data_IF_833672963466
#
_entry.id   IF_833672963466
#
_cell.length_a   1.000
_cell.length_b   1.000
_cell.length_c   1.000
_cell.angle_alpha   90.00
_cell.angle_beta   90.00
_cell.angle_gamma   90.00
#
_symmetry.space_group_name_H-M   'P 1'
#
loop_
_entity.id
_entity.type
_entity.pdbx_description
1 polymer ?
#
# COMPACT_ATOMS: atom_id res chain seq x y z
N UNK A 1 22.93 9.01 14.76
CA UNK A 1 22.27 9.65 13.04
C UNK A 1 22.92 8.42 11.78
N UNK A 2 21.67 8.23 11.22
CA UNK A 2 21.88 7.61 9.90
C UNK A 2 23.06 7.75 9.27
N UNK A 3 24.13 7.24 9.38
CA UNK A 3 25.34 7.91 7.95
C UNK A 3 24.72 7.20 6.95
N UNK A 4 24.79 8.95 5.64
CA UNK A 4 24.22 8.73 4.51
C UNK A 4 25.09 7.71 3.67
N UNK A 5 24.63 6.33 3.17
CA UNK A 5 25.25 5.33 2.20
C UNK A 5 25.71 6.18 1.31
N UNK A 6 26.71 5.15 1.08
CA UNK A 6 27.64 5.46 0.02
C UNK A 6 27.31 4.89 -1.22
N UNK A 7 27.52 5.59 -2.33
CA UNK A 7 26.90 4.49 -3.25
C UNK A 7 28.01 3.68 -4.18
N UNK A 8 27.51 2.04 -3.63
CA UNK A 8 28.62 1.66 -4.37
C UNK A 8 28.32 1.05 -6.31
N UNK A 9 28.92 -0.29 -7.18
CA UNK A 9 29.43 -0.04 -8.04
C UNK A 9 27.99 -0.34 -8.98
N UNK A 10 26.76 -1.27 -7.69
CA UNK A 10 25.87 -1.34 -8.42
C UNK A 10 24.52 -0.38 -8.60
N UNK A 11 24.93 0.48 -7.31
CA UNK A 11 23.81 1.35 -7.46
C UNK A 11 24.19 2.41 -8.64
N UNK A 12 25.82 2.93 -9.07
CA UNK A 12 26.37 3.81 -9.64
C UNK A 12 25.75 3.17 -11.14
N UNK A 13 25.78 2.08 -11.70
CA UNK A 13 25.48 1.16 -12.62
C UNK A 13 24.37 1.11 -13.34
N UNK A 14 23.14 1.09 -11.87
CA UNK A 14 21.59 0.85 -12.46
C UNK A 14 20.93 2.72 -12.30
N UNK A 15 21.56 3.41 -12.04
CA UNK A 15 21.68 4.81 -11.56
C UNK A 15 20.48 5.55 -13.13
N UNK A 16 21.27 5.04 -14.30
CA UNK A 16 20.81 5.18 -15.28
C UNK A 16 19.28 5.09 -15.72
N UNK A 17 19.55 3.92 -15.32
CA UNK A 17 18.20 2.77 -15.74
C UNK A 17 17.22 3.10 -14.85
N UNK A 18 17.09 3.15 -13.81
CA UNK A 18 16.17 4.23 -12.72
C UNK A 18 15.74 4.94 -12.83
N UNK A 19 17.04 6.24 -13.76
CA UNK A 19 16.53 7.58 -14.07
C UNK A 19 15.51 7.82 -15.32
N UNK A 20 15.48 6.40 -16.03
CA UNK A 20 14.83 6.31 -17.45
C UNK A 20 13.07 5.55 -17.16
N UNK A 21 13.26 4.77 -16.20
CA UNK A 21 12.09 3.74 -15.70
C UNK A 21 11.19 4.93 -14.65
N UNK A 22 12.07 5.20 -13.94
CA UNK A 22 10.73 6.52 -13.17
C UNK A 22 10.29 7.33 -13.84
N UNK A 23 10.95 8.07 -14.77
CA UNK A 23 10.66 9.26 -15.72
C UNK A 23 9.40 8.21 -16.82
N UNK A 24 9.64 7.06 -16.76
CA UNK A 24 8.66 6.75 -17.76
C UNK A 24 7.24 6.27 -17.07
N UNK A 25 7.45 5.99 -15.87
CA UNK A 25 6.30 5.67 -15.15
C UNK A 25 5.51 6.91 -14.57
N UNK A 26 6.28 8.18 -14.12
CA UNK A 26 5.68 9.27 -14.21
C UNK A 26 5.01 9.81 -15.40
N UNK A 27 5.40 9.79 -16.19
CA UNK A 27 4.70 10.03 -17.35
C UNK A 27 3.62 9.64 -17.85
N UNK A 28 3.62 7.96 -17.24
CA UNK A 28 2.49 7.23 -17.86
C UNK A 28 1.08 6.66 -16.57
N UNK A 29 1.45 7.87 -15.39
CA UNK A 29 0.82 7.61 -14.42
C UNK A 29 -0.92 7.92 -14.49
N UNK A 30 -1.46 6.74 -13.70
CA UNK A 30 -3.31 7.00 -14.14
C UNK A 30 -3.25 7.25 -12.31
N UNK A 31 -3.65 8.39 -12.14
CA UNK A 31 -4.04 8.63 -10.96
C UNK A 31 -5.53 7.50 -10.27
N UNK A 32 -5.47 7.76 -9.37
CA UNK A 32 -6.99 7.32 -8.67
C UNK A 32 -6.95 7.34 -6.87
N UNK A 33 -8.34 7.61 -6.50
CA UNK A 33 -7.97 7.71 -4.86
C UNK A 33 -9.08 6.99 -4.39
N UNK A 34 -8.17 6.06 -3.62
CA UNK A 34 -8.90 5.09 -2.37
C UNK A 34 -10.34 5.58 -2.28
N UNK A 35 -10.87 6.40 -2.00
CA UNK A 35 -12.13 6.92 -1.68
C UNK A 35 -13.15 6.30 -3.06
N UNK A 36 -12.67 6.84 -4.13
CA UNK A 36 -13.58 6.34 -5.13
C UNK A 36 -13.44 4.93 -5.67
N UNK A 37 -13.35 3.73 -4.76
CA UNK A 37 -13.45 2.16 -4.85
C UNK A 37 -14.57 2.13 -3.64
N UNK A 38 -14.73 3.06 -2.82
CA UNK A 38 -15.32 2.18 -1.44
C UNK A 38 -17.01 2.67 -1.53
N UNK A 39 -18.04 1.60 -1.86
CA UNK A 39 -19.37 2.00 -1.51
C UNK A 39 -19.61 2.44 -0.77
N UNK A 40 -19.35 3.95 -0.10
CA UNK A 40 -20.32 4.38 1.07
C UNK A 40 -21.26 3.86 1.07
N UNK A 41 -22.03 4.26 0.19
CA UNK A 41 -23.75 4.00 0.10
C UNK A 41 -24.37 3.26 1.18
N UNK A 42 -23.10 1.78 1.43
CA UNK A 42 -23.59 0.70 1.88
C UNK A 42 -23.45 0.73 3.26
N UNK A 43 -22.65 1.46 3.90
CA UNK A 43 -22.07 2.09 5.22
C UNK A 43 -23.41 1.75 6.42
N UNK A 44 -23.22 1.14 7.26
CA UNK A 44 -24.19 1.39 8.60
C UNK A 44 -23.04 1.53 9.79
N UNK A 45 -23.73 2.44 10.81
CA UNK A 45 -23.32 2.31 11.76
C UNK A 45 -23.22 1.30 12.80
N UNK A 46 -21.64 1.35 13.53
CA UNK A 46 -21.97 -0.09 14.54
C UNK A 46 -22.68 0.19 15.47
N UNK A 47 -22.39 -0.89 16.83
CA UNK A 47 -23.83 -0.26 18.13
C UNK A 47 -23.41 0.63 18.71
N UNK A 48 -21.83 1.35 19.01
CA UNK A 48 -21.63 1.94 19.68
C UNK A 48 -22.45 3.45 19.15
N UNK A 49 -23.11 3.73 17.91
CA UNK A 49 -23.14 4.96 17.64
C UNK A 49 -24.68 4.40 17.24
N UNK A 50 -25.22 3.55 18.11
CA UNK A 50 -26.87 3.33 17.43
C UNK A 50 -27.35 2.16 16.10
N UNK A 51 -25.73 1.37 15.48
CA UNK A 51 -26.41 0.68 14.75
C UNK A 51 -26.53 -0.59 14.79
N UNK A 52 -25.98 -1.70 14.46
CA UNK A 52 -24.93 -2.76 14.40
C UNK A 52 -24.00 -3.09 14.59
N UNK A 53 -23.78 -4.31 15.16
CA UNK A 53 -21.94 -4.65 15.32
C UNK A 53 -21.99 -6.14 14.20
N UNK A 54 -20.69 -5.90 13.33
CA UNK A 54 -20.71 -6.66 12.72
C UNK A 54 -20.63 -8.04 12.77
N UNK A 55 -21.46 -9.49 12.15
CA UNK A 55 -21.76 -10.41 12.57
C UNK A 55 -21.19 -11.23 11.25
N UNK A 56 -20.94 -12.83 11.22
CA UNK A 56 -20.41 -13.53 9.97
C UNK A 56 -21.28 -13.44 9.35
N UNK A 57 -22.45 -13.43 9.02
CA UNK A 57 -23.15 -13.18 8.08
C UNK A 57 -23.10 -12.21 7.29
N UNK A 58 -22.94 -11.30 7.76
CA UNK A 58 -22.66 -9.99 7.23
C UNK A 58 -21.41 -9.78 5.82
N UNK A 59 -20.68 -11.14 5.93
CA UNK A 59 -19.81 -11.44 5.01
C UNK A 59 -20.14 -12.35 3.50
N UNK A 60 -20.55 -11.45 2.50
CA UNK A 60 -20.83 -11.78 1.00
C UNK A 60 -20.05 -12.62 0.28
N UNK A 61 -18.65 -12.22 0.20
CA UNK A 61 -17.62 -12.52 -0.69
C UNK A 61 -17.32 -13.98 0.00
N UNK A 62 -16.93 -14.96 -0.65
CA UNK A 62 -15.92 -15.65 -0.61
C UNK A 62 -14.64 -15.72 0.11
N UNK A 63 -14.98 -16.86 0.63
CA UNK A 63 -13.72 -17.22 1.93
C UNK A 63 -12.41 -16.67 1.58
N UNK A 64 -12.19 -17.47 -0.04
CA UNK A 64 -10.50 -17.08 -0.41
C UNK A 64 -10.41 -15.99 -0.50
N UNK A 65 -11.00 -15.07 -1.44
CA UNK A 65 -11.33 -13.61 -1.54
C UNK A 65 -11.41 -13.09 -0.27
N UNK A 66 -11.60 -12.62 0.68
CA UNK A 66 -11.50 -12.04 1.96
C UNK A 66 -9.98 -12.62 2.41
N UNK A 67 -9.70 -13.72 2.89
CA UNK A 67 -8.40 -13.96 3.04
C UNK A 67 -7.55 -13.56 2.28
N UNK A 68 -7.26 -13.72 0.86
CA UNK A 68 -6.25 -12.90 -0.12
C UNK A 68 -6.27 -11.14 0.32
N UNK A 69 -7.95 -10.86 0.16
CA UNK A 69 -7.68 -9.03 0.93
C UNK A 69 -6.83 -8.87 2.27
N UNK A 70 -7.07 -9.51 3.10
CA UNK A 70 -6.30 -9.94 4.50
C UNK A 70 -5.20 -9.82 4.92
N UNK A 71 -4.39 -10.71 4.04
CA UNK A 71 -3.27 -10.99 3.52
C UNK A 71 -2.24 -9.38 2.67
N UNK A 72 -3.63 -9.47 1.94
CA UNK A 72 -2.67 -7.87 1.00
C UNK A 72 -2.87 -6.88 1.79
N UNK A 73 -3.74 -6.05 3.04
CA UNK A 73 -3.64 -5.37 3.60
C UNK A 73 -2.60 -5.47 4.99
N UNK A 74 -2.15 -7.03 5.84
CA UNK A 74 -1.55 -6.85 6.24
C UNK A 74 -0.39 -6.30 5.78
N UNK A 75 0.04 -6.88 4.90
CA UNK A 75 1.03 -6.91 3.95
C UNK A 75 1.59 -4.85 3.53
N UNK A 76 0.77 -4.30 2.56
CA UNK A 76 0.61 -3.12 2.49
C UNK A 76 0.61 -2.18 3.78
N UNK A 77 -0.14 -2.63 4.88
CA UNK A 77 0.42 -1.87 6.38
C UNK A 77 1.44 -1.40 6.85
N UNK A 78 2.49 -2.65 6.57
CA UNK A 78 3.72 -2.52 6.69
C UNK A 78 4.96 -1.26 5.95
N UNK A 79 4.23 -0.69 5.47
CA UNK A 79 4.73 0.48 4.19
C UNK A 79 5.73 1.36 5.08
N UNK A 80 5.81 1.80 6.67
CA UNK A 80 6.27 2.39 7.06
C UNK A 80 7.55 1.11 7.41
N UNK A 81 7.52 0.11 7.55
CA UNK A 81 8.86 -0.94 7.66
C UNK A 81 9.48 -0.78 5.96
N UNK A 82 8.46 -0.64 5.15
CA UNK A 82 9.64 -0.46 4.32
C UNK A 82 9.94 0.58 3.72
N UNK A 83 9.70 2.08 4.16
CA UNK A 83 9.84 3.57 3.82
C UNK A 83 11.36 3.28 4.76
N UNK A 84 11.31 2.49 6.04
CA UNK A 84 12.57 2.52 7.21
C UNK A 84 13.87 2.05 6.18
N UNK A 85 13.45 0.48 5.35
CA UNK A 85 14.61 -0.04 4.66
C UNK A 85 14.91 0.82 3.52
N UNK A 86 14.19 1.60 2.92
CA UNK A 86 14.32 2.60 1.93
C UNK A 86 15.49 3.85 2.44
N UNK A 87 15.43 4.32 3.56
CA UNK A 87 15.54 5.18 4.48
C UNK A 87 17.51 4.19 4.66
N UNK A 88 17.22 3.47 5.26
CA UNK A 88 18.36 2.80 5.75
C UNK A 88 20.11 2.58 4.55
N UNK A 89 19.38 1.94 3.30
CA UNK A 89 19.99 1.58 2.38
C UNK A 89 20.58 2.48 1.11
N UNK A 90 19.28 3.56 0.98
CA UNK A 90 19.39 4.79 0.03
C UNK A 90 19.03 6.15 -0.01
N UNK A 91 18.57 6.83 0.89
CA UNK A 91 18.65 8.05 1.93
C UNK A 91 19.49 8.05 2.79
#
# INVERSE_FOLDING_TARGET
MAEKPVANALTLELEPVVDTELSRHLATEEAWYAHDYVPFEQGENFAFLGGTDWDASSVTLPRPVTDALEILLITKDNLAGYHRELVEHFI
#
